data_IF_978529481455
#
_entry.id   IF_978529481455
#
_cell.length_a   1.000
_cell.length_b   1.000
_cell.length_c   1.000
_cell.angle_alpha   90.00
_cell.angle_beta   90.00
_cell.angle_gamma   90.00
#
_symmetry.space_group_name_H-M   'P 1'
#
loop_
_entity.id
_entity.type
_entity.pdbx_description
1 polymer ?
#
# COMPACT_ATOMS: atom_id res chain seq x y z
N UNK A 1 17.42 -33.98 -45.10
CA UNK A 1 17.43 -32.13 -45.02
C UNK A 1 16.44 -31.87 -44.38
N UNK A 2 15.20 -32.63 -44.27
CA UNK A 2 14.09 -32.05 -43.23
C UNK A 2 14.18 -32.13 -41.37
N UNK A 3 15.17 -33.31 -41.41
CA UNK A 3 15.34 -32.96 -39.93
C UNK A 3 16.48 -31.87 -39.92
N UNK A 4 17.26 -31.26 -40.28
CA UNK A 4 18.31 -30.28 -40.12
C UNK A 4 17.46 -28.54 -40.18
N UNK A 5 16.50 -28.68 -41.04
CA UNK A 5 15.85 -27.90 -41.19
C UNK A 5 14.55 -27.49 -39.69
N UNK A 6 13.66 -28.54 -39.30
CA UNK A 6 13.14 -28.23 -37.80
C UNK A 6 14.31 -27.60 -37.17
N UNK A 7 15.49 -28.29 -36.83
CA UNK A 7 16.48 -28.33 -35.66
C UNK A 7 16.95 -27.20 -36.05
N UNK A 8 17.29 -26.16 -37.00
CA UNK A 8 17.21 -24.27 -37.07
C UNK A 8 15.99 -23.66 -36.88
N UNK A 9 14.96 -24.47 -37.00
CA UNK A 9 13.87 -23.96 -36.55
C UNK A 9 13.10 -23.50 -35.45
N UNK A 10 13.43 -24.84 -34.63
CA UNK A 10 13.79 -24.86 -33.06
C UNK A 10 14.28 -23.81 -32.16
N UNK A 11 15.98 -23.73 -32.63
CA UNK A 11 16.55 -23.02 -32.39
C UNK A 11 16.51 -21.50 -32.80
N UNK A 12 15.66 -21.06 -33.57
CA UNK A 12 15.64 -20.11 -33.97
C UNK A 12 14.26 -19.49 -32.82
N UNK A 13 13.97 -20.24 -32.82
CA UNK A 13 12.21 -20.13 -32.10
C UNK A 13 12.52 -20.13 -30.74
N UNK A 14 13.87 -20.68 -30.07
CA UNK A 14 14.06 -21.20 -28.48
C UNK A 14 14.68 -19.74 -28.60
N UNK A 15 15.42 -18.97 -29.60
CA UNK A 15 16.39 -17.77 -29.12
C UNK A 15 15.28 -16.73 -29.40
N UNK A 16 14.31 -16.65 -30.05
CA UNK A 16 13.42 -15.68 -30.52
C UNK A 16 12.97 -15.48 -28.46
N UNK A 17 11.91 -16.64 -28.24
CA UNK A 17 11.34 -17.14 -27.14
C UNK A 17 12.75 -16.53 -26.00
N UNK A 18 13.64 -17.15 -25.92
CA UNK A 18 14.93 -16.32 -24.61
C UNK A 18 14.92 -14.41 -24.68
N UNK A 19 14.79 -13.94 -26.10
CA UNK A 19 15.25 -12.70 -26.05
C UNK A 19 13.78 -12.30 -26.01
N UNK A 20 12.74 -12.42 -25.74
CA UNK A 20 11.22 -11.75 -25.88
C UNK A 20 11.73 -11.48 -24.14
N UNK A 21 11.35 -12.25 -23.36
CA UNK A 21 12.20 -12.14 -21.79
C UNK A 21 13.02 -11.09 -21.48
N UNK A 22 13.64 -10.67 -22.45
CA UNK A 22 14.72 -9.40 -22.05
C UNK A 22 14.54 -7.89 -22.44
N UNK A 23 13.25 -8.14 -23.23
CA UNK A 23 12.15 -6.96 -23.70
C UNK A 23 11.55 -6.63 -22.84
N UNK A 24 10.65 -7.56 -22.35
CA UNK A 24 9.60 -7.39 -21.85
C UNK A 24 9.82 -7.33 -19.93
N UNK A 25 10.64 -6.54 -19.81
CA UNK A 25 11.52 -6.40 -18.39
C UNK A 25 9.62 -5.75 -17.67
N UNK A 26 9.31 -6.32 -16.63
CA UNK A 26 8.25 -5.55 -15.58
C UNK A 26 8.55 -4.36 -15.27
N UNK A 27 7.89 -3.13 -15.93
CA UNK A 27 8.12 -1.75 -15.42
C UNK A 27 8.04 -1.68 -14.23
N UNK A 28 8.56 -1.62 -13.47
CA UNK A 28 8.23 -1.26 -11.73
C UNK A 28 7.16 -0.10 -11.99
N UNK A 29 6.08 -0.88 -11.16
CA UNK A 29 4.73 0.20 -10.67
C UNK A 29 5.47 1.26 -10.05
N UNK A 30 5.78 2.65 -10.51
CA UNK A 30 6.04 3.59 -9.32
C UNK A 30 4.91 3.96 -8.20
N UNK A 31 5.53 3.96 -7.10
CA UNK A 31 4.46 4.26 -6.16
C UNK A 31 3.98 5.73 -6.56
N UNK A 32 2.84 6.43 -6.26
CA UNK A 32 2.18 7.84 -6.24
C UNK A 32 3.03 8.23 -5.20
N UNK A 33 3.88 9.54 -5.31
CA UNK A 33 4.33 10.09 -4.57
C UNK A 33 3.16 10.29 -3.18
N UNK A 34 3.68 10.58 -1.66
CA UNK A 34 3.00 10.88 -0.53
C UNK A 34 2.10 12.43 -0.97
N UNK A 35 0.85 12.76 -0.52
CA UNK A 35 0.16 13.63 -0.22
C UNK A 35 0.90 15.21 0.20
N UNK A 36 1.26 16.23 -0.55
CA UNK A 36 1.42 17.17 0.39
C UNK A 36 0.38 17.88 1.55
N UNK A 37 0.80 17.25 2.75
CA UNK A 37 -0.43 18.01 3.82
C UNK A 37 0.07 18.90 4.42
N UNK A 38 -0.96 19.89 4.15
CA UNK A 38 -0.43 21.31 5.16
C UNK A 38 -1.45 21.56 6.59
N UNK A 39 -0.33 20.60 7.18
CA UNK A 39 -0.52 20.81 8.52
C UNK A 39 1.00 20.12 9.38
N UNK A 40 0.28 20.52 10.96
CA UNK A 40 1.65 20.49 11.72
C UNK A 40 1.83 18.28 12.24
N UNK A 41 0.58 18.21 12.45
CA UNK A 41 0.38 16.54 12.15
C UNK A 41 -0.84 16.21 11.42
N UNK A 42 -0.45 14.94 11.31
CA UNK A 42 -1.43 14.00 10.13
C UNK A 42 -1.18 12.67 10.32
N UNK A 43 -2.20 11.79 10.18
CA UNK A 43 -1.98 10.35 10.41
C UNK A 43 -3.47 9.86 9.61
N UNK A 44 -3.37 8.54 8.33
CA UNK A 44 -4.31 8.32 7.73
C UNK A 44 -4.62 6.91 7.89
N UNK A 45 -5.50 5.98 8.53
CA UNK A 45 -5.59 4.46 8.94
C UNK A 45 -6.17 3.60 8.25
N UNK A 46 -6.19 2.46 7.88
CA UNK A 46 -7.18 1.63 7.15
C UNK A 46 -8.02 1.30 8.70
N UNK A 47 -9.07 1.25 8.48
CA UNK A 47 -10.56 0.80 9.62
C UNK A 47 -10.45 -0.60 10.37
N UNK A 48 -10.33 -2.01 9.45
CA UNK A 48 -10.35 -2.93 9.71
C UNK A 48 -9.47 -3.64 9.50
N UNK A 49 -7.87 -3.43 9.92
CA UNK A 49 -6.32 -3.72 9.89
C UNK A 49 -5.57 -2.95 10.54
N UNK A 50 -5.74 -1.74 10.73
CA UNK A 50 -5.41 -0.75 11.62
C UNK A 50 -3.48 -0.44 10.67
N UNK A 51 -3.74 -0.76 9.85
CA UNK A 51 -2.42 -0.33 9.06
C UNK A 51 -2.79 1.14 8.69
N UNK A 52 -1.30 1.90 8.94
CA UNK A 52 -0.93 3.20 8.72
C UNK A 52 -0.60 3.65 7.38
N UNK A 53 -2.02 4.07 6.47
CA UNK A 53 -1.49 4.53 5.40
C UNK A 53 -0.43 6.08 4.98
N UNK A 54 -0.44 6.56 5.74
CA UNK A 54 0.13 7.96 5.74
C UNK A 54 0.22 8.56 7.16
N UNK A 55 1.47 8.99 7.59
CA UNK A 55 1.77 9.62 9.00
C UNK A 55 2.78 10.77 8.51
N UNK A 56 2.57 11.91 9.53
CA UNK A 56 3.04 13.38 9.66
C UNK A 56 3.68 13.51 11.25
N UNK A 57 4.66 13.60 11.79
CA UNK A 57 4.87 13.51 13.42
C UNK A 57 3.59 13.13 14.10
N UNK A 58 2.87 11.78 13.70
CA UNK A 58 2.06 11.43 14.33
C UNK A 58 1.78 11.25 15.81
N UNK A 59 3.26 10.58 16.42
CA UNK A 59 2.86 10.71 17.81
C UNK A 59 4.40 11.70 18.54
N UNK A 60 3.89 13.19 18.03
CA UNK A 60 4.56 14.24 18.58
C UNK A 60 3.50 14.89 19.30
N UNK A 61 4.08 14.99 20.69
CA UNK A 61 2.53 15.94 21.25
C UNK A 61 1.95 17.02 20.75
N UNK A 62 0.95 17.63 21.10
CA UNK A 62 0.28 18.43 20.51
C UNK A 62 -0.56 19.04 21.10
N UNK A 63 -1.62 20.30 21.25
CA UNK A 63 -2.58 20.54 21.70
C UNK A 63 -3.39 20.24 20.61
N UNK A 64 -4.41 19.50 21.30
CA UNK A 64 -5.57 18.91 20.63
C UNK A 64 -6.86 19.37 20.90
N UNK A 65 -7.07 20.43 21.46
CA UNK A 65 -8.44 21.08 21.60
C UNK A 65 -9.73 20.45 21.89
N UNK A 66 -10.87 20.69 21.21
CA UNK A 66 -11.99 20.00 21.21
C UNK A 66 -12.01 18.52 20.59
N UNK A 67 -10.22 18.15 20.03
CA UNK A 67 -10.92 16.53 20.21
C UNK A 67 -10.37 15.79 21.21
N UNK A 68 -9.83 16.61 22.06
CA UNK A 68 -10.31 15.67 23.67
C UNK A 68 -11.60 14.89 23.90
N UNK A 69 -12.83 15.98 23.55
CA UNK A 69 -14.36 15.16 23.45
C UNK A 69 -14.41 13.71 23.01
N UNK A 70 -13.33 13.40 21.59
CA UNK A 70 -13.35 12.10 21.28
C UNK A 70 -13.40 10.92 22.45
N UNK A 71 -12.48 10.95 23.35
CA UNK A 71 -12.60 10.35 24.88
C UNK A 71 -13.21 10.10 25.65
N UNK A 72 -13.69 11.82 25.82
CA UNK A 72 -14.76 11.68 27.19
C UNK A 72 -16.23 10.74 26.23
N UNK A 73 -16.32 11.05 25.02
CA UNK A 73 -17.67 9.99 24.44
C UNK A 73 -17.00 8.59 24.47
N UNK A 74 -15.97 8.34 24.08
CA UNK A 74 -15.39 6.96 24.20
C UNK A 74 -15.86 6.00 25.34
N UNK A 75 -15.27 6.83 26.52
CA UNK A 75 -15.58 6.54 28.20
C UNK A 75 -17.14 6.36 28.39
N UNK A 76 -17.54 6.73 27.71
CA UNK A 76 -19.44 7.51 27.95
C UNK A 76 -19.87 5.97 27.29
N UNK A 77 -19.91 5.99 25.86
CA UNK A 77 -20.16 4.44 25.18
C UNK A 77 -19.99 3.15 26.04
N UNK A 78 -18.58 3.50 26.79
CA UNK A 78 -17.87 2.11 27.10
C UNK A 78 -18.89 2.14 28.92
N UNK A 79 -19.16 2.63 29.10
CA UNK A 79 -20.02 2.86 30.51
C UNK A 79 -21.58 2.43 29.85
N UNK A 80 -22.22 2.61 29.23
CA UNK A 80 -23.34 2.29 28.12
C UNK A 80 -23.47 1.48 27.87
N UNK A 81 -22.76 0.34 27.75
CA UNK A 81 -22.42 -0.81 26.96
C UNK A 81 -21.68 -2.00 28.10
N UNK A 82 -21.28 -1.60 29.17
CA UNK A 82 -20.76 -2.09 30.10
C UNK A 82 -22.06 -2.34 30.73
N UNK A 83 -23.05 -1.09 31.25
CA UNK A 83 -24.40 -1.84 31.86
C UNK A 83 -25.52 -2.27 30.95
N UNK A 84 -25.27 -2.47 29.98
CA UNK A 84 -26.54 -3.38 29.18
C UNK A 84 -26.15 -4.86 29.29
N UNK A 85 -25.07 -4.85 30.35
CA UNK A 85 -24.99 -7.07 30.57
C UNK A 85 -25.52 -6.76 32.16
#
# INVERSE_FOLDING_TARGET
>A
MKKLWNKIGAVVMAGTLAISGLVFAPQSAAAADAPTINANGAIAIEESTGKILYSKDADKLMGIASMTKMMDEYLLFEQLDAKKN
#
